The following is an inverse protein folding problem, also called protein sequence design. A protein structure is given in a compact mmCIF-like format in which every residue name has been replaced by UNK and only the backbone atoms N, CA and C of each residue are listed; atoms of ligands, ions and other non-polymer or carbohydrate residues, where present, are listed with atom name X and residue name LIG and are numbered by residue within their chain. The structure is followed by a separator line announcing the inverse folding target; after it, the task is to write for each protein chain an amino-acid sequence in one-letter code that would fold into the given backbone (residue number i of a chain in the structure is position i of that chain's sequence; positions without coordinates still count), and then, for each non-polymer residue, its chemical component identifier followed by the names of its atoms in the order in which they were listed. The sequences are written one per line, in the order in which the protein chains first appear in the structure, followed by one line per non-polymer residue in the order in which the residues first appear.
data_IF_373739216700
#
_entry.id   IF_373739216700
#
_cell.length_a   1.000
_cell.length_b   1.000
_cell.length_c   1.000
_cell.angle_alpha   90.00
_cell.angle_beta   90.00
_cell.angle_gamma   90.00
#
_symmetry.space_group_name_H-M   'P 1'
#
loop_
_entity.id
_entity.type
_entity.pdbx_description
1 polymer ?
#
# COMPACT_ATOMS: atom_id res chain seq x y z
N UNK A 1 5.86 9.34 16.22
CA UNK A 1 5.62 9.53 14.92
C UNK A 1 5.66 8.03 13.95
N UNK A 2 4.38 8.15 13.20
CA UNK A 2 4.12 6.89 12.88
C UNK A 2 4.90 6.27 11.48
N UNK A 3 5.58 5.24 11.46
CA UNK A 3 6.53 4.74 10.33
C UNK A 3 5.63 3.91 9.52
N UNK A 4 5.85 3.43 8.66
CA UNK A 4 5.40 2.59 7.38
C UNK A 4 6.60 2.11 6.61
N UNK A 5 5.71 0.69 6.27
CA UNK A 5 6.46 0.01 5.28
C UNK A 5 6.97 0.95 3.72
N UNK A 6 7.63 1.22 3.12
CA UNK A 6 7.65 1.88 1.46
C UNK A 6 8.17 0.71 1.31
N UNK A 7 7.24 0.62 -0.46
CA UNK A 7 7.82 -0.27 -1.58
C UNK A 7 7.42 0.58 -2.30
N UNK A 8 8.09 0.27 -3.36
CA UNK A 8 7.61 1.02 -5.13
C UNK A 8 7.23 0.09 -5.78
N UNK A 9 7.59 -1.44 -5.63
CA UNK A 9 7.07 -2.39 -6.48
C UNK A 9 7.20 -4.25 -5.58
N UNK A 10 5.98 -4.20 -4.75
CA UNK A 10 5.77 -5.25 -4.12
C UNK A 10 5.41 -6.08 -5.22
N UNK A 11 5.76 -7.88 -5.38
CA UNK A 11 5.55 -8.84 -6.33
C UNK A 11 3.90 -9.52 -5.28
N UNK A 12 4.08 -10.16 -6.30
CA UNK A 12 2.62 -11.29 -5.90
C UNK A 12 2.63 -12.54 -4.65
N UNK A 13 4.38 -12.63 -4.32
CA UNK A 13 4.76 -13.10 -3.34
C UNK A 13 4.95 -12.13 -2.03
N UNK A 14 4.77 -11.13 -2.09
CA UNK A 14 4.35 -9.88 -1.19
C UNK A 14 5.98 -9.55 -0.69
N UNK A 15 6.88 -10.17 -1.90
CA UNK A 15 8.55 -9.53 -1.52
C UNK A 15 8.65 -8.20 -2.20
N UNK A 16 9.21 -7.38 -1.17
CA UNK A 16 9.53 -6.05 -2.40
C UNK A 16 11.02 -6.26 -3.29
N UNK A 17 10.31 -5.98 -4.52
CA UNK A 17 11.30 -5.73 -5.97
C UNK A 17 12.14 -4.77 -5.89
N UNK A 18 11.30 -3.42 -5.70
CA UNK A 18 11.64 -2.12 -6.11
C UNK A 18 11.71 -0.97 -4.80
N UNK A 19 12.52 -0.18 -4.41
CA UNK A 19 12.17 1.28 -3.52
C UNK A 19 11.89 -0.12 -1.77
N UNK A 20 12.67 -0.62 -1.30
CA UNK A 20 12.14 -1.29 -0.05
C UNK A 20 13.07 -0.14 0.61
N UNK A 21 12.22 0.13 1.98
CA UNK A 21 12.49 0.82 3.09
C UNK A 21 11.24 1.04 3.75
N UNK A 22 11.76 2.45 4.71
CA UNK A 22 10.50 2.57 5.24
C UNK A 22 10.39 4.26 5.30
N UNK A 23 8.88 4.53 5.47
CA UNK A 23 9.04 6.19 5.64
C UNK A 23 8.44 6.47 6.87
N UNK A 24 8.23 8.00 7.37
CA UNK A 24 7.69 8.51 8.70
C UNK A 24 6.81 9.13 8.46
N UNK A 25 5.27 9.20 8.12
CA UNK A 25 4.37 9.37 7.88
C UNK A 25 4.75 11.22 8.66
N UNK A 26 4.09 12.28 8.07
CA UNK A 26 4.42 13.27 8.76
C UNK A 26 2.84 14.37 7.91
N UNK A 27 2.95 15.32 9.39
CA UNK A 27 1.65 15.77 9.27
C UNK A 27 0.00 15.01 9.36
N UNK A 28 -0.85 15.51 8.11
CA UNK A 28 -1.99 14.30 7.88
C UNK A 28 -1.49 13.09 6.49
N UNK A 29 -0.49 13.13 7.05
CA UNK A 29 0.05 11.38 6.38
C UNK A 29 -0.06 10.28 6.95
N UNK A 30 -0.46 9.46 6.33
CA UNK A 30 -0.67 8.22 7.23
C UNK A 30 -0.08 7.14 6.35
N UNK A 31 -0.57 5.30 6.81
CA UNK A 31 0.40 4.38 5.77
C UNK A 31 -0.86 4.25 4.88
N UNK A 32 0.02 3.84 3.77
CA UNK A 32 -1.04 3.22 2.70
C UNK A 32 -0.36 2.01 2.40
N UNK A 33 -1.12 0.91 1.44
CA UNK A 33 -1.12 -0.27 1.26
C UNK A 33 -2.01 -0.28 0.12
N UNK A 34 -1.46 -0.24 -1.73
CA UNK A 34 -2.10 -0.55 -2.62
C UNK A 34 -1.87 -1.90 -3.12
N UNK A 35 -3.10 -2.34 -3.46
CA UNK A 35 -3.04 -3.82 -4.39
C UNK A 35 -3.72 -3.91 -5.60
N UNK A 36 -3.47 -4.79 -6.65
CA UNK A 36 -3.71 -4.76 -7.86
C UNK A 36 -3.90 -6.19 -8.20
N UNK A 37 -5.10 -6.46 -8.55
CA UNK A 37 -6.07 -7.62 -8.76
C UNK A 37 -5.90 -7.70 -9.92
N UNK A 38 -5.84 -9.05 -11.06
CA UNK A 38 -6.24 -9.42 -11.82
C UNK A 38 -6.56 -10.36 -12.21
N UNK A 39 -8.18 -10.93 -12.50
CA UNK A 39 -8.92 -11.74 -12.44
C UNK A 39 -8.85 -12.48 -11.15
N UNK A 40 -9.74 -11.70 -10.07
CA UNK A 40 -9.22 -12.09 -8.27
C UNK A 40 -7.70 -12.45 -8.31
N UNK A 41 -6.69 -12.62 -8.74
CA UNK A 41 -5.41 -13.10 -8.42
C UNK A 41 -4.72 -11.95 -7.78
N UNK A 42 -3.97 -11.51 -6.74
CA UNK A 42 -3.28 -10.52 -6.63
C UNK A 42 -1.99 -10.63 -7.63
N UNK A 43 -1.53 -9.69 -7.91
CA UNK A 43 -0.33 -9.31 -8.96
C UNK A 43 0.75 -8.88 -8.63
N UNK A 44 0.85 -7.35 -7.88
CA UNK A 44 1.14 -6.66 -7.23
C UNK A 44 0.77 -5.48 -6.45
N UNK A 45 1.63 -4.97 -5.57
CA UNK A 45 1.11 -3.65 -4.80
C UNK A 45 2.34 -2.82 -4.31
N UNK A 46 2.12 -1.58 -3.88
CA UNK A 46 2.36 -0.69 -3.33
C UNK A 46 2.32 -0.07 -2.12
N UNK A 47 3.73 0.39 -0.72
CA UNK A 47 3.42 0.55 0.20
C UNK A 47 4.24 2.17 0.21
N UNK A 48 3.69 2.71 1.20
CA UNK A 48 4.02 4.03 1.84
C UNK A 48 3.99 5.14 2.87
N UNK A 49 4.05 5.81 2.05
CA UNK A 49 3.22 7.42 3.34
C UNK A 49 2.37 8.29 2.29
N UNK A 50 1.14 8.51 2.54
CA UNK A 50 0.57 9.06 1.66
C UNK A 50 -0.33 10.60 2.06
N UNK A 51 -0.03 11.44 2.04
CA UNK A 51 -1.90 12.30 2.09
C UNK A 51 -2.89 12.09 1.40
N UNK A 52 -3.81 12.52 2.02
CA UNK A 52 -4.97 12.31 1.89
C UNK A 52 -5.13 10.52 1.54
N UNK A 53 -5.06 9.72 2.21
CA UNK A 53 -5.12 8.59 2.26
C UNK A 53 -6.61 8.14 2.56
N UNK A 54 -7.65 7.66 1.63
CA UNK A 54 -8.81 7.32 1.69
C UNK A 54 -9.27 6.16 1.25
N UNK A 55 -9.30 4.65 2.20
CA UNK A 55 -9.27 3.13 2.03
C UNK A 55 -10.84 3.35 1.16
N UNK A 56 -10.39 2.71 -0.33
CA UNK A 56 -11.38 2.58 -1.29
C UNK A 56 -11.10 1.79 -2.24
N UNK A 57 -11.72 0.32 -3.18
CA UNK A 57 -11.41 0.04 -3.87
C UNK A 57 -11.97 0.47 -5.14
N UNK A 58 -10.93 0.33 -6.22
CA UNK A 58 -11.65 0.60 -7.77
C UNK A 58 -11.92 -0.44 -8.79
N UNK A 59 -13.12 -0.47 -9.56
CA UNK A 59 -13.12 -2.27 -10.28
C UNK A 59 -12.71 -1.45 -11.92
N UNK A 60 -12.18 -1.88 -12.58
CA UNK A 60 -12.40 -2.09 -13.87
C UNK A 60 -12.44 -3.53 -14.67
N UNK A 61 -13.24 -3.42 -15.79
CA UNK A 61 -13.10 -4.78 -16.09
C UNK A 61 -12.64 -5.88 -16.00
N UNK A 62 -11.23 -6.12 -15.82
CA UNK A 62 -10.41 -7.30 -15.61
C UNK A 62 -9.31 -6.74 -14.20
N UNK A 63 -10.05 -5.89 -13.64
CA UNK A 63 -8.51 -5.06 -12.74
C UNK A 63 -9.56 -4.85 -11.47
N UNK A 64 -9.11 -5.29 -9.87
CA UNK A 64 -9.43 -4.61 -9.28
C UNK A 64 -8.36 -3.97 -7.63
N UNK A 65 -8.54 -2.58 -7.92
CA UNK A 65 -7.13 -1.97 -7.11
C UNK A 65 -8.13 -1.99 -5.68
N UNK A 66 -7.03 -2.11 -4.69
CA UNK A 66 -7.86 -1.94 -3.36
C UNK A 66 -6.79 -0.83 -2.85
N UNK A 67 -6.79 0.47 -2.00
CA UNK A 67 -6.13 1.31 -1.31
C UNK A 67 -6.73 0.87 0.55
N UNK A 68 -5.80 0.68 0.63
CA UNK A 68 -5.88 0.63 2.34
C UNK A 68 -5.47 1.95 3.04
N UNK A 69 -5.97 2.41 4.20
CA UNK A 69 -5.08 3.53 5.36
C UNK A 69 -5.18 3.29 6.13
N UNK A 70 -3.77 3.15 6.98
CA UNK A 70 -3.72 2.40 8.66
C UNK A 70 -2.96 4.12 9.17
N UNK A 71 -3.30 4.38 10.39
CA UNK A 71 -1.97 5.12 11.35
C UNK A 71 -2.51 4.74 13.22
N UNK A 72 -2.96 3.61 12.83
CA UNK A 72 -3.11 3.07 14.33
C UNK A 72 -1.93 2.56 14.99
N UNK A 73 -1.02 2.01 14.56
CA UNK A 73 0.38 1.32 14.77
C UNK A 73 1.44 1.52 13.76
N UNK A 74 2.84 1.72 13.78
CA UNK A 74 3.62 1.46 13.04
C UNK A 74 3.76 0.37 12.39
N UNK A 75 4.17 0.23 10.83
CA UNK A 75 3.94 -0.30 10.27
C UNK A 75 3.09 -1.45 9.85
N UNK A 76 1.59 -0.91 10.29
CA UNK A 76 0.54 -1.01 9.81
C UNK A 76 -0.05 -1.50 8.47
N UNK A 77 0.79 -0.99 7.10
CA UNK A 77 0.35 -1.21 6.06
C UNK A 77 0.98 -2.58 5.30
N UNK A 78 1.43 -3.74 6.29
CA UNK A 78 2.11 -4.68 5.68
C UNK A 78 1.18 -5.37 4.80
N UNK A 79 1.19 -5.81 3.96
CA UNK A 79 1.14 -7.14 2.91
C UNK A 79 0.10 -8.23 3.89
#
# INVERSE_FOLDING_TARGET
ALRCFKCDLLNATGVCEHGEGSCQAMGSQECFLRKVYEDDRFQYGYQGCRDLCISMFILKPNTLVTIECCHDVSFCNRL
#
